data_IF_889423290943
#
_entry.id   IF_889423290943
#
_cell.length_a   1.000
_cell.length_b   1.000
_cell.length_c   1.000
_cell.angle_alpha   90.00
_cell.angle_beta   90.00
_cell.angle_gamma   90.00
#
_symmetry.space_group_name_H-M   'P 1'
#
loop_
_entity.id
_entity.type
_entity.pdbx_description
1 polymer ?
#
# COMPACT_ATOMS: atom_id res chain seq x y z
N UNK A 1 -55.42 -64.23 -1.49
CA UNK A 1 -55.19 -63.65 -1.96
C UNK A 1 -55.73 -62.51 -1.12
N UNK A 2 -54.84 -61.85 -0.55
CA UNK A 2 -54.37 -60.83 0.69
C UNK A 2 -54.17 -61.58 2.01
N UNK A 3 -53.03 -60.70 2.70
CA UNK A 3 -51.99 -59.72 2.49
C UNK A 3 -50.61 -59.60 3.14
N UNK A 4 -49.86 -59.76 2.14
CA UNK A 4 -48.34 -59.53 2.45
C UNK A 4 -47.63 -58.11 2.75
N UNK A 5 -48.32 -57.05 3.72
CA UNK A 5 -47.94 -55.70 3.52
C UNK A 5 -48.06 -54.68 5.06
N UNK A 6 -47.82 -55.86 5.86
CA UNK A 6 -47.52 -55.16 7.34
C UNK A 6 -46.63 -55.11 8.22
N UNK A 7 -45.37 -55.18 7.93
CA UNK A 7 -43.56 -55.74 8.47
C UNK A 7 -43.15 -54.09 7.80
N UNK A 8 -43.32 -53.44 6.69
CA UNK A 8 -43.02 -52.75 6.38
C UNK A 8 -42.99 -50.59 6.74
N UNK A 9 -44.26 -50.74 6.87
CA UNK A 9 -44.59 -49.85 7.76
C UNK A 9 -44.31 -49.47 8.94
N UNK A 10 -43.98 -50.46 9.68
CA UNK A 10 -43.38 -50.02 11.51
C UNK A 10 -41.83 -49.87 11.36
N UNK A 11 -40.92 -50.01 10.27
CA UNK A 11 -39.46 -49.83 10.24
C UNK A 11 -39.51 -47.88 9.64
N UNK A 12 -40.34 -47.72 8.83
CA UNK A 12 -40.13 -46.40 8.12
C UNK A 12 -40.37 -45.18 8.72
N UNK A 13 -40.70 -45.53 10.34
CA UNK A 13 -40.74 -43.98 11.09
C UNK A 13 -39.75 -43.90 12.03
N UNK A 14 -39.08 -45.10 12.65
CA UNK A 14 -37.91 -44.84 13.20
C UNK A 14 -36.40 -44.45 12.05
N UNK A 15 -36.48 -45.16 11.02
CA UNK A 15 -35.29 -45.01 10.06
C UNK A 15 -35.03 -43.48 10.06
N UNK A 16 -35.97 -42.56 9.97
CA UNK A 16 -36.29 -41.26 9.12
C UNK A 16 -36.28 -40.05 10.41
N UNK A 17 -36.66 -40.60 11.66
CA UNK A 17 -35.98 -39.88 12.88
C UNK A 17 -34.90 -40.30 13.63
N UNK A 18 -33.94 -41.15 13.33
CA UNK A 18 -32.64 -41.94 13.52
C UNK A 18 -31.89 -40.60 12.65
N UNK A 19 -32.52 -40.36 11.14
CA UNK A 19 -31.33 -40.50 10.01
C UNK A 19 -31.45 -38.64 10.13
N UNK A 20 -32.92 -38.21 10.92
CA UNK A 20 -33.20 -36.56 11.06
C UNK A 20 -32.02 -35.98 12.27
N UNK A 21 -31.83 -36.76 13.31
CA UNK A 21 -31.57 -36.87 14.56
C UNK A 21 -30.11 -37.06 14.74
N UNK A 22 -29.45 -37.83 13.24
CA UNK A 22 -28.07 -37.80 12.78
C UNK A 22 -27.23 -36.34 11.91
N UNK A 23 -28.91 -36.17 11.25
CA UNK A 23 -28.05 -35.11 10.20
C UNK A 23 -28.61 -33.55 11.16
N UNK A 24 -29.26 -33.66 12.61
CA UNK A 24 -28.66 -32.36 13.57
C UNK A 24 -28.03 -32.54 14.22
N UNK A 25 -27.29 -33.45 14.73
CA UNK A 25 -26.12 -33.61 15.53
C UNK A 25 -24.55 -33.24 14.49
N UNK A 26 -24.62 -33.84 13.31
CA UNK A 26 -23.59 -33.87 12.56
C UNK A 26 -23.83 -32.18 12.19
N UNK A 27 -24.88 -31.69 11.97
CA UNK A 27 -24.42 -30.37 11.68
C UNK A 27 -24.57 -29.51 13.05
N UNK A 28 -24.47 -29.76 13.78
CA UNK A 28 -24.43 -29.15 15.71
C UNK A 28 -22.52 -29.10 15.43
N UNK A 29 -22.04 -30.16 15.19
CA UNK A 29 -20.81 -30.77 15.33
C UNK A 29 -19.91 -30.35 13.66
N UNK A 30 -20.75 -29.95 12.57
CA UNK A 30 -19.67 -28.86 11.95
C UNK A 30 -20.18 -27.41 12.19
N UNK A 31 -21.24 -27.05 12.89
CA UNK A 31 -21.29 -25.67 13.00
C UNK A 31 -19.87 -25.49 14.65
N UNK A 32 -20.12 -26.10 15.21
CA UNK A 32 -19.04 -26.06 16.59
C UNK A 32 -17.72 -26.14 15.43
N UNK A 33 -17.11 -27.24 14.66
CA UNK A 33 -15.77 -27.55 14.05
C UNK A 33 -15.57 -26.28 13.16
N UNK A 34 -16.77 -25.34 12.66
CA UNK A 34 -16.54 -24.15 11.94
C UNK A 34 -16.50 -22.94 12.82
N UNK A 35 -17.28 -22.72 13.99
CA UNK A 35 -16.87 -21.45 14.46
C UNK A 35 -14.97 -22.03 15.23
N UNK A 36 -15.02 -23.12 15.26
CA UNK A 36 -13.75 -23.24 15.79
C UNK A 36 -12.54 -23.06 15.09
N UNK A 37 -13.02 -23.58 13.75
CA UNK A 37 -11.75 -23.48 13.04
C UNK A 37 -11.89 -21.22 12.64
N UNK A 38 -13.10 -20.73 12.36
CA UNK A 38 -12.84 -19.12 12.55
C UNK A 38 -12.53 -18.75 13.60
N UNK A 39 -12.71 -19.19 14.82
CA UNK A 39 -11.96 -18.38 15.68
C UNK A 39 -10.83 -18.97 15.87
N UNK A 40 -10.07 -20.28 15.81
CA UNK A 40 -8.90 -20.81 15.91
C UNK A 40 -7.76 -19.27 14.47
N UNK A 41 -8.79 -19.29 13.48
CA UNK A 41 -8.11 -18.49 12.31
C UNK A 41 -8.07 -17.10 12.45
N UNK A 42 -9.08 -16.77 12.98
CA UNK A 42 -8.90 -15.22 14.00
C UNK A 42 -7.97 -15.06 15.32
N UNK A 43 -7.74 -15.99 16.34
CA UNK A 43 -7.17 -15.95 16.69
C UNK A 43 -5.68 -16.10 16.20
N UNK A 44 -4.88 -16.99 14.85
CA UNK A 44 -3.91 -16.92 14.25
C UNK A 44 -3.62 -15.97 13.59
N UNK A 45 -4.65 -15.14 12.98
CA UNK A 45 -4.65 -13.97 12.62
C UNK A 45 -4.09 -12.88 13.41
N UNK A 46 -4.51 -12.86 14.55
CA UNK A 46 -4.20 -11.73 15.19
C UNK A 46 -3.00 -11.37 16.20
N UNK A 47 -2.23 -11.95 15.92
CA UNK A 47 -0.74 -12.42 15.99
C UNK A 47 0.12 -11.95 14.57
N UNK A 48 -0.92 -11.49 13.90
CA UNK A 48 -0.31 -11.08 12.62
C UNK A 48 0.03 -9.38 12.71
N UNK A 49 0.80 -8.65 12.93
CA UNK A 49 1.25 -7.49 13.02
C UNK A 49 1.12 -6.68 11.66
N UNK A 50 -0.39 -6.25 11.20
CA UNK A 50 -0.94 -5.31 9.75
C UNK A 50 -0.86 -4.24 10.43
N UNK A 51 -0.42 -3.83 11.39
CA UNK A 51 -0.33 -2.26 11.97
C UNK A 51 0.94 -2.37 12.59
N UNK A 52 0.96 -0.75 12.72
CA UNK A 52 2.35 -0.76 13.44
C UNK A 52 1.90 -0.52 14.96
N UNK A 53 3.33 -1.24 15.23
CA UNK A 53 3.04 -1.68 16.89
C UNK A 53 3.13 0.00 17.49
N UNK A 54 3.61 0.04 19.14
CA UNK A 54 3.69 0.79 20.01
C UNK A 54 5.14 1.74 19.63
N UNK A 55 6.45 1.06 19.63
CA UNK A 55 7.75 1.81 19.32
C UNK A 55 7.05 2.86 18.11
N UNK A 56 6.96 1.60 16.80
CA UNK A 56 6.58 2.45 15.31
C UNK A 56 5.63 3.60 15.65
N UNK A 57 4.35 3.70 16.17
CA UNK A 57 3.70 4.74 16.43
C UNK A 57 4.28 5.63 17.09
N UNK A 58 5.15 5.31 18.21
CA UNK A 58 5.55 6.71 18.78
C UNK A 58 6.91 7.13 18.32
N UNK A 59 6.95 7.04 17.03
CA UNK A 59 8.25 8.04 15.58
C UNK A 59 7.35 8.17 14.94
N UNK A 60 6.15 7.64 14.67
CA UNK A 60 4.91 8.26 13.33
C UNK A 60 4.38 9.57 14.46
N UNK A 61 4.82 10.64 14.83
CA UNK A 61 4.57 11.62 15.62
C UNK A 61 4.32 12.33 14.31
N UNK A 62 2.65 12.93 14.43
CA UNK A 62 1.77 13.27 13.53
C UNK A 62 1.84 12.84 11.49
N UNK A 63 0.85 11.75 11.71
CA UNK A 63 0.46 11.24 10.54
C UNK A 63 -0.25 12.63 9.20
N UNK A 64 -0.77 11.87 8.29
CA UNK A 64 -1.90 13.21 7.40
C UNK A 64 -2.60 13.92 8.40
N UNK A 65 -2.87 15.58 8.18
CA UNK A 65 -3.35 16.63 8.38
C UNK A 65 -4.04 17.38 7.28
N UNK A 66 -5.19 17.87 7.36
CA UNK A 66 -6.14 18.31 6.33
C UNK A 66 -5.51 19.52 6.44
N UNK A 67 -5.65 19.93 4.68
CA UNK A 67 -4.99 21.43 4.38
C UNK A 67 -3.45 21.24 4.59
N UNK A 68 -2.67 20.14 5.34
CA UNK A 68 -1.28 20.17 5.24
C UNK A 68 -0.69 21.18 3.76
N UNK A 69 0.19 22.54 3.78
CA UNK A 69 1.04 22.68 2.77
C UNK A 69 2.38 22.50 3.45
N UNK A 70 3.26 21.84 2.70
CA UNK A 70 4.70 21.73 3.81
C UNK A 70 5.58 22.98 3.04
N UNK A 71 5.39 23.64 1.94
CA UNK A 71 6.08 24.74 1.12
C UNK A 71 7.17 24.26 0.35
N UNK A 72 6.71 22.63 0.24
CA UNK A 72 7.68 22.39 -0.78
C UNK A 72 7.92 22.68 -1.67
N UNK A 73 7.16 23.33 -2.63
CA UNK A 73 7.07 23.79 -3.65
C UNK A 73 7.73 24.82 -3.92
N UNK A 74 8.36 25.43 -3.16
CA UNK A 74 9.23 26.88 -2.48
C UNK A 74 10.47 26.00 -3.08
N UNK A 75 10.99 24.87 -2.77
CA UNK A 75 12.59 24.29 -2.23
C UNK A 75 12.37 23.48 -3.73
N UNK A 76 11.71 22.72 -4.23
CA UNK A 76 11.80 21.76 -4.86
C UNK A 76 10.73 21.82 -6.41
N UNK A 77 11.08 21.36 -7.47
CA UNK A 77 9.95 20.72 -8.45
C UNK A 77 9.20 19.67 -7.69
N UNK A 78 7.81 19.87 -8.34
CA UNK A 78 6.93 18.78 -7.78
C UNK A 78 5.93 18.61 -9.06
N UNK A 79 6.44 18.91 -9.60
CA UNK A 79 5.12 19.11 -11.12
C UNK A 79 6.04 17.52 -11.89
N UNK A 80 6.11 16.65 -11.19
CA UNK A 80 6.34 15.45 -12.02
C UNK A 80 7.23 14.44 -10.89
N UNK A 81 7.84 13.92 -11.10
CA UNK A 81 8.77 12.76 -10.69
C UNK A 81 10.23 12.47 -10.13
N UNK A 82 10.58 11.98 -9.10
CA UNK A 82 12.21 12.19 -8.83
C UNK A 82 12.68 10.55 -9.27
N UNK A 83 13.60 10.09 -10.33
CA UNK A 83 14.60 9.03 -10.75
C UNK A 83 15.90 9.13 -10.12
N UNK A 84 16.57 7.75 -9.95
CA UNK A 84 17.89 7.93 -9.52
C UNK A 84 18.56 8.16 -10.73
N UNK A 85 19.33 9.02 -10.24
CA UNK A 85 20.86 9.07 -11.41
C UNK A 85 21.31 8.55 -11.45
N UNK A 86 21.87 8.03 -12.82
CA UNK A 86 22.50 6.58 -13.34
C UNK A 86 24.05 6.47 -12.63
N UNK A 87 23.71 6.05 -11.32
CA UNK A 87 25.24 6.00 -10.93
C UNK A 87 26.24 4.51 -11.16
N UNK A 88 27.17 4.67 -11.76
CA UNK A 88 28.28 3.89 -12.19
C UNK A 88 28.74 3.98 -10.71
N UNK A 89 28.67 4.11 -9.58
CA UNK A 89 29.41 4.40 -8.66
C UNK A 89 28.92 3.64 -7.57
N UNK A 90 29.30 2.26 -7.25
CA UNK A 90 29.77 1.24 -6.37
C UNK A 90 29.42 1.83 -4.75
N UNK A 91 28.14 1.34 -4.07
CA UNK A 91 28.16 2.13 -2.52
C UNK A 91 29.44 1.43 -1.85
N UNK A 92 30.29 2.50 -1.24
CA UNK A 92 31.06 1.76 -0.27
C UNK A 92 30.26 1.95 1.05
N UNK A 93 30.61 0.38 1.36
CA UNK A 93 29.85 0.12 2.72
C UNK A 93 31.05 0.61 3.95
N UNK A 94 30.89 1.77 4.54
CA UNK A 94 31.43 2.31 5.59
C UNK A 94 31.16 1.30 6.79
N UNK A 95 31.70 0.51 7.54
CA UNK A 95 30.94 0.03 8.64
C UNK A 95 30.42 -1.15 8.30
N UNK A 96 31.40 -2.70 8.79
CA UNK A 96 30.37 -3.64 9.35
C UNK A 96 29.40 -4.61 8.86
N UNK A 97 29.43 -5.45 7.99
CA UNK A 97 28.76 -6.41 7.83
C UNK A 97 26.85 -6.05 7.22
N UNK A 98 26.65 -6.31 5.89
CA UNK A 98 25.82 -6.60 5.14
C UNK A 98 26.42 -6.91 3.69
N UNK A 99 26.62 -7.53 3.13
CA UNK A 99 26.85 -7.52 2.08
C UNK A 99 25.65 -7.79 0.99
N UNK A 100 25.44 -6.17 0.70
CA UNK A 100 24.04 -5.92 -0.43
C UNK A 100 24.66 -6.53 -1.13
N UNK A 101 24.53 -8.00 -1.91
CA UNK A 101 24.40 -8.36 -2.64
C UNK A 101 23.77 -7.72 -3.66
N UNK A 102 24.39 -7.28 -4.98
CA UNK A 102 24.07 -6.97 -6.55
C UNK A 102 23.02 -8.04 -6.84
N UNK A 103 22.89 -9.17 -6.60
CA UNK A 103 21.54 -9.86 -7.07
C UNK A 103 20.37 -10.21 -6.24
N UNK A 104 20.17 -9.87 -5.17
CA UNK A 104 19.24 -9.60 -4.79
C UNK A 104 18.00 -8.37 -4.81
N UNK A 105 17.04 -8.64 -5.52
CA UNK A 105 15.80 -8.32 -5.64
C UNK A 105 15.85 -6.84 -4.88
N UNK A 106 16.17 -5.66 -5.55
CA UNK A 106 16.69 -4.64 -4.92
C UNK A 106 14.87 -3.87 -3.78
N UNK A 107 14.63 -4.39 -2.61
CA UNK A 107 13.47 -4.42 -1.85
C UNK A 107 13.29 -3.36 -1.29
N UNK A 108 14.44 -2.20 -1.32
CA UNK A 108 14.57 -0.83 -0.49
C UNK A 108 13.94 -0.17 -1.07
N UNK A 109 13.38 0.38 -0.17
CA UNK A 109 12.00 1.99 -0.16
C UNK A 109 12.87 2.83 -1.12
N UNK A 110 13.66 3.56 -0.79
CA UNK A 110 14.70 4.57 -1.49
C UNK A 110 14.88 4.75 -2.87
N UNK A 111 14.75 3.22 -3.48
CA UNK A 111 15.69 2.85 -4.81
C UNK A 111 14.15 3.79 -5.73
N UNK A 112 12.98 3.64 -6.12
CA UNK A 112 12.02 3.61 -6.74
C UNK A 112 11.84 5.34 -7.08
N UNK A 113 11.09 5.39 -8.15
CA UNK A 113 10.79 6.84 -8.41
C UNK A 113 9.76 6.84 -7.73
N UNK A 114 9.83 8.55 -7.58
CA UNK A 114 9.04 8.47 -6.69
C UNK A 114 8.08 10.18 -7.12
N UNK A 115 6.76 10.79 -6.44
CA UNK A 115 6.33 11.64 -6.21
C UNK A 115 6.07 12.64 -4.93
N UNK A 116 6.15 14.12 -4.44
CA UNK A 116 6.31 14.05 -3.69
C UNK A 116 4.97 15.30 -3.91
N UNK A 117 4.50 15.27 -3.16
CA UNK A 117 2.97 16.55 -3.47
C UNK A 117 2.36 17.73 -1.76
N UNK A 118 2.49 18.38 -2.45
CA UNK A 118 1.93 19.85 -1.59
C UNK A 118 1.41 19.30 -0.36
N UNK A 119 0.55 18.70 -0.31
CA UNK A 119 0.08 18.26 0.92
C UNK A 119 0.49 17.06 2.20
N UNK A 120 1.88 16.77 1.52
CA UNK A 120 2.87 16.42 2.62
C UNK A 120 2.56 14.69 2.05
N UNK A 121 1.96 13.99 0.99
CA UNK A 121 2.22 12.61 0.42
C UNK A 121 3.19 12.51 -0.37
N UNK A 122 3.69 11.66 0.00
CA UNK A 122 4.82 10.83 -0.54
C UNK A 122 4.69 9.29 -1.15
N UNK A 123 5.05 9.38 -2.55
CA UNK A 123 4.45 8.44 -3.20
C UNK A 123 5.75 7.45 -4.32
N UNK A 124 5.87 6.27 -4.04
CA UNK A 124 6.66 5.71 -5.35
C UNK A 124 5.62 5.27 -6.20
N UNK A 125 6.34 5.02 -7.58
CA UNK A 125 5.59 4.59 -8.99
C UNK A 125 5.88 3.62 -9.46
N UNK A 126 5.82 2.69 -10.28
CA UNK A 126 5.55 2.00 -11.22
C UNK A 126 5.46 2.40 -12.29
N UNK A 127 6.44 2.20 -13.40
CA UNK A 127 5.75 2.10 -14.95
C UNK A 127 5.75 1.07 -15.36
N UNK A 128 4.37 1.51 -16.02
CA UNK A 128 3.58 0.26 -16.98
C UNK A 128 4.96 -0.79 -17.55
N UNK A 129 5.38 0.34 -18.53
CA UNK A 129 6.85 -0.26 -19.20
C UNK A 129 7.37 -1.43 -18.65
N UNK A 130 8.03 -1.01 -17.80
CA UNK A 130 8.65 -2.09 -17.12
C UNK A 130 8.03 -3.20 -16.12
N UNK A 131 6.60 -3.36 -15.96
CA UNK A 131 5.63 -3.88 -15.51
C UNK A 131 6.04 -4.67 -14.01
N UNK A 132 7.20 -5.49 -13.93
CA UNK A 132 7.98 -5.77 -12.55
C UNK A 132 8.86 -6.39 -12.25
N UNK A 133 9.88 -5.27 -13.35
CA UNK A 133 11.38 -5.15 -13.68
C UNK A 133 11.55 -4.48 -12.33
N UNK A 134 11.50 -4.69 -11.11
CA UNK A 134 11.94 -3.48 -9.98
C UNK A 134 13.40 -2.38 -10.67
N UNK A 135 14.39 -3.78 -10.87
CA UNK A 135 15.58 -2.59 -11.12
C UNK A 135 15.57 -1.84 -12.35
N UNK A 136 14.75 -2.17 -13.42
CA UNK A 136 14.86 -1.26 -14.60
C UNK A 136 13.42 -0.07 -13.83
N UNK A 137 12.41 -0.47 -13.21
CA UNK A 137 12.13 0.99 -12.56
C UNK A 137 12.77 1.32 -11.81
N UNK A 138 14.01 1.64 -11.27
CA UNK A 138 14.72 2.37 -10.58
C UNK A 138 15.32 3.81 -11.40
N UNK A 139 15.75 2.91 -12.42
CA UNK A 139 16.30 4.05 -13.74
C UNK A 139 15.55 4.33 -15.21
N UNK A 140 13.97 3.74 -14.99
CA UNK A 140 13.30 4.36 -15.97
C UNK A 140 12.92 6.10 -15.57
N UNK A 141 13.19 6.77 -17.16
CA UNK A 141 13.55 8.03 -17.26
C UNK A 141 12.41 8.47 -18.59
N UNK A 142 11.90 8.80 -18.30
CA UNK A 142 10.74 9.66 -19.64
C UNK A 142 9.96 10.77 -19.16
N UNK A 143 10.27 12.42 -19.58
CA UNK A 143 9.63 13.22 -19.12
C UNK A 143 8.68 13.71 -20.20
N UNK A 144 7.51 14.35 -19.46
CA UNK A 144 6.25 14.99 -20.47
C UNK A 144 5.28 13.85 -20.39
N UNK A 145 5.60 12.99 -19.75
CA UNK A 145 3.96 11.72 -19.67
C UNK A 145 3.38 11.87 -19.11
N UNK A 146 2.14 11.37 -19.52
CA UNK A 146 0.83 11.27 -19.14
C UNK A 146 0.80 10.58 -17.34
N UNK A 147 1.72 11.06 -16.30
CA UNK A 147 1.70 9.60 -15.74
C UNK A 147 0.52 8.95 -14.89
N UNK A 148 -0.65 9.82 -14.78
CA UNK A 148 -1.66 8.85 -14.20
C UNK A 148 -2.06 7.85 -14.89
N UNK A 149 -1.76 7.73 -16.46
CA UNK A 149 -1.61 6.91 -17.59
C UNK A 149 -0.56 5.57 -17.77
N UNK A 150 0.72 6.41 -17.27
CA UNK A 150 1.57 5.61 -17.26
C UNK A 150 2.26 4.64 -16.41
N UNK A 151 1.64 5.10 -15.38
CA UNK A 151 2.53 4.58 -14.19
C UNK A 151 0.99 4.27 -13.16
N UNK A 152 1.36 3.15 -12.35
CA UNK A 152 0.56 2.69 -11.46
C UNK A 152 1.25 3.25 -10.18
N UNK A 153 0.44 3.66 -9.14
CA UNK A 153 0.83 3.80 -7.26
C UNK A 153 1.30 2.24 -7.19
N UNK A 154 2.23 2.27 -6.48
CA UNK A 154 2.75 0.85 -6.00
C UNK A 154 1.53 0.46 -4.84
N UNK A 155 0.97 -0.64 -4.88
CA UNK A 155 -0.52 -0.75 -3.94
C UNK A 155 0.04 -2.42 -3.57
N UNK A 156 0.62 -2.59 -3.85
CA UNK A 156 1.70 -4.47 -3.86
C UNK A 156 1.34 -4.43 -2.04
N UNK A 157 0.14 -5.73 -1.89
CA UNK A 157 0.23 -5.48 -0.13
C UNK A 157 1.52 -6.14 0.42
N UNK A 158 2.33 -6.80 -0.56
CA UNK A 158 3.61 -6.97 -0.25
C UNK A 158 4.94 -5.60 -0.27
N UNK A 159 4.28 -4.69 -1.04
CA UNK A 159 5.05 -3.37 -1.07
C UNK A 159 4.35 -2.00 -1.03
N UNK A 160 3.44 -2.04 -0.24
CA UNK A 160 2.84 -0.75 0.40
C UNK A 160 3.74 0.19 0.30
N UNK A 161 4.31 0.87 -0.36
CA UNK A 161 5.20 2.02 -0.36
C UNK A 161 4.86 3.29 -1.15
N UNK A 162 4.03 3.84 0.30
CA UNK A 162 3.39 5.26 0.19
C UNK A 162 3.39 5.91 1.64
N UNK A 163 3.56 7.13 1.63
CA UNK A 163 3.81 7.60 2.86
C UNK A 163 3.28 8.92 3.15
N UNK A 164 3.80 9.93 4.16
CA UNK A 164 4.12 11.25 4.52
C UNK A 164 5.43 11.40 4.25
N UNK A 165 5.48 12.44 3.95
CA UNK A 165 6.93 13.61 5.03
C UNK A 165 6.64 14.96 5.42
N UNK A 166 7.63 15.41 6.05
CA UNK A 166 7.70 16.50 6.29
C UNK A 166 8.76 17.32 6.10
N UNK A 167 9.10 18.75 5.66
CA UNK A 167 10.20 19.43 5.66
C UNK A 167 11.20 19.66 7.24
N UNK A 168 12.21 18.99 7.15
CA UNK A 168 13.33 20.35 8.17
C UNK A 168 13.94 20.75 7.85
N UNK A 169 14.23 21.89 7.49
CA UNK A 169 14.76 22.82 6.96
C UNK A 169 15.13 22.35 5.27
N UNK A 170 16.64 22.03 5.31
CA UNK A 170 16.45 21.43 3.79
C UNK A 170 16.29 20.12 3.98
N UNK A 171 15.63 18.94 4.63
CA UNK A 171 15.86 17.60 4.62
C UNK A 171 14.20 17.67 4.18
N UNK A 172 14.24 16.44 3.49
CA UNK A 172 12.70 16.18 3.67
C UNK A 172 12.37 15.18 3.90
N UNK A 173 12.27 14.42 5.17
CA UNK A 173 12.29 13.62 5.75
C UNK A 173 10.99 12.63 5.98
N UNK A 174 10.73 11.28 5.05
CA UNK A 174 9.80 10.69 4.71
C UNK A 174 9.41 9.46 5.82
N UNK A 175 8.39 9.63 5.80
CA UNK A 175 7.77 8.32 6.90
C UNK A 175 7.14 7.40 5.65
N UNK A 176 7.16 6.10 5.42
CA UNK A 176 6.84 5.25 4.52
C UNK A 176 6.68 3.51 5.15
N UNK A 177 6.05 2.81 4.88
CA UNK A 177 5.91 1.54 5.16
C UNK A 177 6.29 -0.02 4.02
N UNK A 178 6.90 -0.83 4.29
CA UNK A 178 6.69 -1.97 3.60
C UNK A 178 6.69 -3.24 4.38
N UNK A 179 5.51 -3.86 3.38
CA UNK A 179 5.04 -5.79 3.90
C UNK A 179 5.47 -6.36 4.31
N UNK A 180 6.55 -7.39 4.78
CA UNK A 180 7.44 -8.42 4.62
C UNK A 180 6.71 -9.02 5.34
N UNK A 181 6.85 -10.39 5.13
CA UNK A 181 6.67 -11.52 6.04
C UNK A 181 5.31 -11.53 6.33
N UNK A 182 4.30 -10.97 6.31
CA UNK A 182 2.84 -10.84 6.87
C UNK A 182 3.13 -9.35 8.13
N UNK A 183 4.29 -8.53 8.02
CA UNK A 183 4.12 -7.76 9.03
C UNK A 183 4.30 -6.67 7.95
N UNK A 184 3.88 -5.31 8.90
CA UNK A 184 4.31 -4.00 8.02
C UNK A 184 5.70 -3.42 9.22
N UNK A 185 6.23 -3.12 8.58
CA UNK A 185 8.03 -2.44 9.01
C UNK A 185 8.21 -0.66 8.12
N UNK A 186 7.99 0.29 9.23
CA UNK A 186 8.43 1.16 9.45
C UNK A 186 10.00 1.49 8.52
N UNK A 187 9.62 2.47 7.86
CA UNK A 187 10.86 3.16 7.08
C UNK A 187 10.83 4.30 6.77
N UNK A 188 12.05 5.13 7.65
CA UNK A 188 12.39 5.86 7.37
C UNK A 188 13.44 6.81 6.52
N UNK A 189 12.84 7.75 5.23
CA UNK A 189 14.05 7.97 4.29
C UNK A 189 14.59 9.57 4.89
N UNK A 190 15.95 10.20 4.93
CA UNK A 190 16.15 11.37 4.76
C UNK A 190 16.56 11.83 3.25
N UNK A 191 16.00 12.55 2.51
CA UNK A 191 16.67 13.67 1.83
C UNK A 191 17.41 14.96 1.79
N UNK A 192 18.22 15.36 1.41
CA UNK A 192 18.44 16.40 1.73
C UNK A 192 18.10 17.20 0.06
N UNK A 193 18.26 18.10 0.22
CA UNK A 193 17.87 18.96 -0.52
C UNK A 193 19.28 19.70 -1.32
N UNK A 194 19.53 19.35 -2.61
CA UNK A 194 21.02 19.91 -3.21
C UNK A 194 20.55 21.47 -3.92
N UNK A 195 19.15 21.05 -4.79
CA UNK A 195 18.75 22.35 -5.60
C UNK A 195 17.53 22.26 -5.71
N UNK A 196 16.57 23.06 -6.76
CA UNK A 196 15.97 22.67 -7.07
C UNK A 196 15.10 21.39 -7.80
N UNK A 197 16.10 20.40 -8.35
CA UNK A 197 15.50 19.54 -9.50
C UNK A 197 16.77 18.18 -8.60
N UNK A 198 17.75 18.54 -7.84
CA UNK A 198 18.16 17.28 -7.27
C UNK A 198 17.89 16.59 -5.94
N UNK A 199 17.89 15.63 -5.24
CA UNK A 199 17.88 15.39 -4.04
C UNK A 199 19.04 14.32 -3.85
N UNK A 200 19.31 14.56 -2.72
CA UNK A 200 20.62 13.24 -1.94
C UNK A 200 19.99 12.76 -1.37
N UNK A 201 19.57 11.19 -1.19
CA UNK A 201 19.12 10.33 0.08
C UNK A 201 20.32 10.12 0.83
N UNK A 202 20.39 10.46 2.00
CA UNK A 202 21.20 10.42 2.85
C UNK A 202 21.56 8.78 3.46
N UNK A 203 20.38 8.70 4.11
CA UNK A 203 19.99 7.48 4.64
C UNK A 203 18.71 6.83 4.16
N UNK A 204 18.46 5.61 4.99
CA UNK A 204 17.40 4.96 5.07
C UNK A 204 17.53 3.74 6.03
N UNK A 205 16.26 4.22 7.08
CA UNK A 205 16.54 3.15 8.08
C UNK A 205 15.26 2.43 8.15
N UNK A 206 15.42 0.96 8.47
CA UNK A 206 14.50 0.03 9.02
C UNK A 206 14.51 -0.07 10.31
N UNK A 207 12.62 0.11 10.55
CA UNK A 207 12.53 -0.11 11.95
C UNK A 207 11.30 -1.32 11.96
N UNK A 208 12.05 -2.79 12.49
CA UNK A 208 11.22 -3.64 12.78
C UNK A 208 11.35 -3.60 14.35
N UNK A 209 10.14 -3.69 15.09
CA UNK A 209 9.53 -3.13 16.25
C UNK A 209 9.54 -5.16 16.75
N UNK A 210 10.43 -5.89 16.85
CA UNK A 210 10.54 -7.06 16.94
C UNK A 210 12.19 -7.25 17.09
N UNK A 211 13.23 -5.88 16.72
CA UNK A 211 14.48 -6.11 16.74
C UNK A 211 14.61 -4.79 17.51
N UNK A 212 15.84 -5.12 18.76
CA UNK A 212 15.79 -3.91 19.57
C UNK A 212 17.15 -3.21 18.97
N UNK A 213 17.14 -3.38 17.52
CA UNK A 213 18.22 -2.06 16.51
C UNK A 213 17.12 -2.08 15.56
N UNK A 214 17.54 -0.87 15.04
CA UNK A 214 17.06 0.05 13.51
C UNK A 214 18.49 -0.67 13.01
N UNK A 215 18.08 -1.17 11.35
CA UNK A 215 19.18 -0.86 10.48
C UNK A 215 18.82 0.33 9.74
N UNK A 216 19.89 0.90 9.75
CA UNK A 216 19.98 2.18 9.23
C UNK A 216 21.11 2.17 7.87
N UNK A 217 20.95 2.24 6.69
CA UNK A 217 21.92 2.14 5.75
C UNK A 217 22.31 3.70 4.97
N UNK A 218 23.22 4.12 5.07
CA UNK A 218 23.81 5.39 4.27
C UNK A 218 24.31 5.00 2.98
N UNK A 219 22.87 6.07 2.44
CA UNK A 219 23.02 5.59 0.81
C UNK A 219 23.44 6.66 -0.12
N UNK A 220 23.63 8.08 -0.20
CA UNK A 220 24.72 8.94 -0.84
C UNK A 220 24.28 8.66 -2.33
N UNK A 221 23.28 8.93 -2.48
CA UNK A 221 22.37 8.35 -4.18
C UNK A 221 21.58 9.90 -4.56
N UNK A 222 22.18 10.30 -5.36
CA UNK A 222 21.30 11.60 -6.49
C UNK A 222 20.09 11.23 -6.66
N UNK A 223 18.91 11.59 -6.90
CA UNK A 223 17.83 11.59 -7.37
C UNK A 223 17.94 13.28 -8.48
N UNK A 224 17.23 12.87 -9.64
CA UNK A 224 17.07 14.10 -10.54
C UNK A 224 15.31 14.08 -10.63
N UNK A 225 14.93 15.39 -10.65
CA UNK A 225 13.52 15.53 -11.31
C UNK A 225 13.37 15.66 -13.02
N UNK A 226 12.17 14.93 -13.00
CA UNK A 226 11.90 14.42 -14.38
C UNK A 226 10.54 15.43 -14.67
N UNK A 227 10.46 16.37 -15.36
CA UNK A 227 8.78 16.62 -15.59
C UNK A 227 7.75 16.07 -16.05
N UNK A 228 6.49 16.34 -15.47
CA UNK A 228 5.60 15.54 -16.28
C UNK A 228 4.09 16.33 -16.56
N UNK A 229 3.67 15.84 -17.54
CA UNK A 229 2.12 16.57 -18.38
C UNK A 229 1.31 16.56 -17.14
N UNK A 230 0.79 15.22 -16.72
CA UNK A 230 -0.02 15.20 -15.99
C UNK A 230 0.14 13.77 -14.38
N UNK A 231 -0.07 14.69 -13.27
CA UNK A 231 0.04 13.43 -11.99
C UNK A 231 -0.88 12.41 -11.44
N UNK A 232 -0.49 11.79 -11.41
CA UNK A 232 -1.78 10.56 -10.10
C UNK A 232 -2.47 11.43 -9.45
N UNK A 233 -3.66 11.35 -9.13
CA UNK A 233 -4.16 11.82 -7.93
C UNK A 233 -3.34 11.58 -6.73
N UNK A 234 -3.20 12.44 -5.45
CA UNK A 234 -2.76 12.06 -4.63
C UNK A 234 -3.59 11.13 -3.41
N UNK A 235 -4.65 11.07 -4.33
CA UNK A 235 -5.77 10.23 -2.84
C UNK A 235 -5.62 8.72 -3.76
N UNK A 236 -4.97 8.16 -4.88
CA UNK A 236 -4.52 6.96 -4.98
C UNK A 236 -4.10 6.95 -4.21
N UNK A 237 -2.68 6.98 -3.84
CA UNK A 237 -2.19 5.96 -2.75
C UNK A 237 -2.51 5.70 -1.53
N UNK A 238 -2.38 4.40 -1.06
CA UNK A 238 -2.86 2.88 -0.40
C UNK A 238 -2.88 3.89 1.18
N UNK A 239 -1.89 4.32 1.48
CA UNK A 239 -1.59 4.91 2.82
C UNK A 239 -2.53 6.04 3.36
N UNK A 240 -3.06 6.22 2.47
CA UNK A 240 -3.91 7.58 3.09
C UNK A 240 -5.43 6.58 3.33
N UNK A 241 -5.36 5.43 2.52
CA UNK A 241 -6.82 5.29 2.63
C UNK A 241 -6.85 4.46 4.79
N UNK A 242 -5.64 4.26 5.21
CA UNK A 242 -5.21 3.71 6.33
C UNK A 242 -5.60 4.61 7.50
N UNK A 243 -6.28 4.48 8.48
CA UNK A 243 -6.85 5.33 9.64
C UNK A 243 -5.57 5.72 10.47
N UNK A 244 -4.84 4.25 11.01
CA UNK A 244 -3.63 5.17 11.51
C UNK A 244 -2.64 5.90 10.84
N UNK A 245 -2.43 6.21 9.51
CA UNK A 245 -1.72 7.06 8.92
C UNK A 245 -2.34 8.13 9.11
N UNK A 246 -2.84 8.60 9.69
CA UNK A 246 -4.02 10.21 9.73
C UNK A 246 -4.07 10.50 11.77
N UNK A 247 -3.48 11.73 11.76
CA UNK A 247 -3.72 12.34 12.94
C UNK A 247 -4.92 12.37 13.75
N UNK A 248 -5.90 13.07 13.12
CA UNK A 248 -7.50 13.01 13.28
C UNK A 248 -8.27 11.89 12.32
N UNK A 249 -9.23 10.91 13.53
CA UNK A 249 -10.00 10.34 12.79
C UNK A 249 -11.25 10.68 12.37
N UNK A 250 -11.65 12.10 12.25
CA UNK A 250 -12.51 12.98 11.64
C UNK A 250 -12.23 13.62 10.49
N UNK A 251 -10.87 13.82 10.30
CA UNK A 251 -10.61 14.37 8.98
C UNK A 251 -10.04 13.20 7.84
N UNK A 252 -9.47 12.01 8.79
CA UNK A 252 -9.88 10.77 7.59
C UNK A 252 -10.77 10.17 7.03
N UNK A 253 -12.41 10.36 7.80
CA UNK A 253 -13.31 9.96 8.06
C UNK A 253 -13.92 11.02 6.45
N UNK A 254 -13.36 12.05 6.44
CA UNK A 254 -13.90 13.31 5.71
C UNK A 254 -13.24 12.60 4.80
N UNK A 255 -11.83 12.94 4.52
CA UNK A 255 -11.21 12.06 3.11
C UNK A 255 -11.82 10.72 2.66
N UNK A 256 -12.47 9.74 2.90
CA UNK A 256 -12.94 8.68 2.78
C UNK A 256 -14.22 9.22 1.84
N UNK A 257 -14.99 9.90 2.82
CA UNK A 257 -16.30 10.69 1.90
C UNK A 257 -15.63 11.12 0.70
N UNK A 258 -15.04 12.08 0.80
CA UNK A 258 -14.88 12.80 -0.56
C UNK A 258 -14.16 12.01 -1.43
N UNK A 259 -13.15 11.13 -1.49
CA UNK A 259 -13.02 10.19 -2.30
C UNK A 259 -13.96 8.87 -3.07
N UNK A 260 -15.07 8.80 -1.92
CA UNK A 260 -16.05 7.99 -2.84
C UNK A 260 -17.32 8.96 -3.21
N UNK A 261 -17.74 10.46 -2.86
CA UNK A 261 -18.45 11.40 -3.82
C UNK A 261 -17.52 11.56 -4.75
N UNK A 262 -16.15 11.46 -5.24
CA UNK A 262 -15.54 11.60 -6.59
C UNK A 262 -15.52 10.67 -7.36
N UNK A 263 -15.45 9.10 -6.48
CA UNK A 263 -15.69 8.12 -7.60
C UNK A 263 -17.29 7.77 -8.02
N UNK A 264 -17.92 8.13 -7.41
CA UNK A 264 -19.44 7.88 -7.44
C UNK A 264 -20.08 8.92 -8.55
N UNK A 265 -19.36 10.47 -8.84
CA UNK A 265 -19.41 11.44 -9.35
C UNK A 265 -18.99 10.85 -10.72
N UNK A 266 -17.71 10.57 -11.11
CA UNK A 266 -17.43 10.17 -12.00
C UNK A 266 -17.83 8.97 -12.77
N UNK A 267 -18.01 7.73 -11.84
CA UNK A 267 -19.17 6.84 -12.77
C UNK A 267 -20.41 7.28 -13.18
N UNK A 268 -21.04 8.32 -12.42
CA UNK A 268 -22.41 8.67 -12.99
C UNK A 268 -21.81 9.54 -14.46
N UNK A 269 -20.98 9.92 -14.47
CA UNK A 269 -20.24 11.46 -15.40
C UNK A 269 -20.30 10.23 -16.68
N UNK A 270 -19.28 8.90 -16.25
CA UNK A 270 -19.25 7.91 -17.50
C UNK A 270 -20.80 7.16 -17.78
N UNK A 271 -21.57 7.12 -17.10
CA UNK A 271 -22.72 6.85 -17.20
C UNK A 271 -23.54 7.28 -18.24
N UNK A 272 -23.42 8.73 -18.29
CA UNK A 272 -24.34 9.64 -18.73
C UNK A 272 -23.25 9.40 -20.19
N UNK A 273 -22.13 9.65 -19.85
CA UNK A 273 -21.29 10.03 -21.89
C UNK A 273 -21.69 8.92 -22.39
N UNK A 274 -21.61 7.65 -21.41
CA UNK A 274 -21.87 6.36 -22.49
C UNK A 274 -23.56 6.13 -23.03
N UNK A 275 -24.31 6.78 -22.47
CA UNK A 275 -25.72 7.22 -22.69
C UNK A 275 -26.29 8.01 -23.95
N UNK A 276 -25.26 8.77 -23.53
CA UNK A 276 -24.71 10.01 -24.83
C UNK A 276 -24.80 9.45 -25.79
N UNK A 277 -23.46 8.95 -25.92
CA UNK A 277 -23.05 8.22 -27.31
C UNK A 277 -23.76 7.22 -27.69
N UNK A 278 -24.37 6.40 -26.89
CA UNK A 278 -25.70 5.75 -27.40
C UNK A 278 -26.67 6.00 -28.14
N UNK A 279 -27.14 6.87 -27.77
CA UNK A 279 -28.25 7.81 -28.43
C UNK A 279 -27.80 8.41 -29.74
N UNK A 280 -26.42 8.70 -30.03
CA UNK A 280 -26.06 9.38 -31.11
C UNK A 280 -25.65 8.52 -32.44
N UNK A 281 -25.44 7.34 -31.63
CA UNK A 281 -24.81 5.90 -32.68
C UNK A 281 -26.28 5.27 -33.06
N UNK A 282 -27.16 5.59 -33.02
CA UNK A 282 -28.65 4.93 -33.08
C UNK A 282 -29.48 6.09 -34.55
N UNK A 283 -28.69 7.19 -34.45
CA UNK A 283 -28.97 7.76 -35.89
C UNK A 283 -27.85 7.36 -37.27
#
# INVERSE_FOLDING_TARGET
>A
MYNKTNYLQKLIPISLDFSRMLYTFAHIIMRKYVFTAIIASVTLTSCFSFFPNQYEKALVYNGFRVNTNTGIATKVNIKGYYSLVNDSTDSVTVGGSSIISKGGMSTLAGYNPFILYEDGTYGNILFNAVEKDFYANEHYKRANMELDKECTPLNNIYLMRSGYYKLKEDTICVTTYIYYLLRTELVLLRYKIIDNSHLLLLDETYISGNKNENDTCVQNRIFEFIPAKTLPSPSLFPIKKKRWAWANKKDWKQFKHSIARTSKNRNKVYRTKQFIQNIFSCH
#
